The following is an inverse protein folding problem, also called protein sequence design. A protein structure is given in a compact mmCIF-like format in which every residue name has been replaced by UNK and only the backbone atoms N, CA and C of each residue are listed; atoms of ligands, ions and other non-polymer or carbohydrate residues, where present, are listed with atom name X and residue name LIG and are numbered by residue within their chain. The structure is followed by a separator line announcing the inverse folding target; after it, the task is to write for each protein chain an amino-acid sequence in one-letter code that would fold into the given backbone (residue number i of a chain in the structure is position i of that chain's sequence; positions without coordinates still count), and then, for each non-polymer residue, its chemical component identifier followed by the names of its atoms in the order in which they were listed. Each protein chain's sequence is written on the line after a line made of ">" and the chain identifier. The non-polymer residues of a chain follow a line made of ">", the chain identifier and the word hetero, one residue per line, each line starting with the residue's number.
data_IF_667290304768
#
_entry.id   IF_667290304768
#
_cell.length_a   1.000
_cell.length_b   1.000
_cell.length_c   1.000
_cell.angle_alpha   90.00
_cell.angle_beta   90.00
_cell.angle_gamma   90.00
#
_symmetry.space_group_name_H-M   'P 1'
#
loop_
_entity.id
_entity.type
_entity.pdbx_description
1 polymer ?
#
# COMPACT_ATOMS: atom_id res chain seq x y z
N UNK A 1 15.52 6.85 -28.90
CA UNK A 1 16.53 7.39 -27.98
C UNK A 1 16.02 8.51 -27.48
N UNK A 2 15.76 9.74 -27.67
CA UNK A 2 15.19 10.88 -27.40
C UNK A 2 14.18 10.55 -25.80
N UNK A 3 13.48 9.09 -25.90
CA UNK A 3 13.20 8.51 -24.46
C UNK A 3 13.76 8.15 -23.67
N UNK A 4 15.25 7.44 -24.05
CA UNK A 4 15.84 6.91 -23.19
C UNK A 4 16.52 7.62 -22.53
N UNK A 5 16.86 9.02 -23.16
CA UNK A 5 17.87 9.97 -22.70
C UNK A 5 16.60 10.43 -21.57
N UNK A 6 15.31 10.70 -21.52
CA UNK A 6 14.63 11.08 -20.69
C UNK A 6 13.82 10.45 -19.96
N UNK A 7 14.34 8.93 -19.77
CA UNK A 7 13.28 7.90 -19.09
C UNK A 7 14.59 8.52 -17.52
N UNK A 8 15.80 8.39 -17.51
CA UNK A 8 16.76 8.73 -16.34
C UNK A 8 16.16 10.09 -15.66
N UNK A 9 16.12 10.91 -16.65
CA UNK A 9 15.52 12.14 -16.23
C UNK A 9 13.99 12.30 -15.36
N UNK A 10 13.05 11.54 -15.64
CA UNK A 10 11.74 11.42 -15.70
C UNK A 10 11.87 10.15 -14.27
N UNK A 11 12.74 9.62 -14.52
CA UNK A 11 12.51 8.41 -13.00
C UNK A 11 13.08 8.90 -11.75
N UNK A 12 14.65 10.15 -11.89
CA UNK A 12 14.75 10.84 -11.19
C UNK A 12 14.15 11.99 -10.17
N UNK A 13 13.42 12.94 -11.37
CA UNK A 13 12.21 13.65 -11.32
C UNK A 13 11.28 12.61 -10.36
N UNK A 14 10.95 11.51 -10.78
CA UNK A 14 9.54 11.07 -9.55
C UNK A 14 9.93 10.57 -8.25
N UNK A 15 11.28 10.21 -8.64
CA UNK A 15 12.08 9.84 -7.17
C UNK A 15 12.39 10.81 -6.39
N UNK A 16 13.11 12.22 -6.65
CA UNK A 16 12.73 13.34 -5.98
C UNK A 16 11.73 13.82 -5.55
N UNK A 17 10.23 14.23 -6.34
CA UNK A 17 8.94 14.49 -5.91
C UNK A 17 8.32 13.61 -4.61
N UNK A 18 8.85 12.20 -4.68
CA UNK A 18 8.37 11.31 -3.85
C UNK A 18 9.29 11.79 -2.38
N UNK A 19 10.40 11.26 -2.27
CA UNK A 19 11.85 12.36 -1.84
C UNK A 19 11.29 13.42 -0.75
N UNK A 20 11.35 14.35 -1.51
CA UNK A 20 10.04 15.94 -0.74
C UNK A 20 8.47 15.73 -0.82
N UNK A 21 7.77 14.53 -1.12
CA UNK A 21 6.10 14.87 -0.71
C UNK A 21 6.49 13.75 0.53
N UNK A 22 7.59 12.98 1.03
CA UNK A 22 7.30 12.48 2.37
C UNK A 22 8.05 13.21 3.11
N UNK A 23 9.27 14.06 3.46
CA UNK A 23 9.25 15.38 4.05
C UNK A 23 8.28 15.86 4.29
N UNK A 24 7.71 16.44 3.22
CA UNK A 24 6.44 17.64 3.71
C UNK A 24 5.35 17.06 4.54
N UNK A 25 5.23 15.22 4.29
CA UNK A 25 4.19 14.88 4.88
C UNK A 25 4.80 14.66 6.35
N UNK A 26 5.95 14.55 6.53
CA UNK A 26 6.50 14.01 7.86
C UNK A 26 6.54 14.90 8.69
N UNK A 27 7.29 16.39 7.85
CA UNK A 27 7.14 17.30 8.61
C UNK A 27 5.40 18.34 9.40
N UNK A 28 4.62 18.24 8.55
CA UNK A 28 3.24 18.63 8.53
C UNK A 28 2.74 17.47 9.77
N UNK A 29 2.88 16.49 9.98
CA UNK A 29 2.86 15.48 11.13
C UNK A 29 3.16 15.87 12.37
N UNK A 30 4.81 16.09 12.62
CA UNK A 30 5.11 16.90 13.72
C UNK A 30 5.09 18.13 13.63
N UNK A 31 4.73 19.14 12.73
CA UNK A 31 3.62 20.28 12.83
C UNK A 31 2.57 20.54 12.42
N UNK A 32 1.55 20.58 12.60
CA UNK A 32 0.27 20.43 12.19
C UNK A 32 -0.06 21.48 11.62
N UNK A 33 0.55 22.53 12.83
CA UNK A 33 -0.01 24.29 12.07
C UNK A 33 0.51 24.83 10.89
N UNK A 34 1.74 24.08 10.16
CA UNK A 34 1.80 24.07 8.77
C UNK A 34 1.22 23.40 8.24
N UNK A 35 0.19 24.25 7.44
CA UNK A 35 -0.56 23.90 6.19
C UNK A 35 -0.11 23.63 4.84
N UNK A 36 0.97 24.42 4.62
CA UNK A 36 1.56 24.74 3.56
C UNK A 36 2.42 23.24 3.24
N UNK A 37 2.90 22.60 4.08
CA UNK A 37 3.43 21.10 4.26
C UNK A 37 2.60 20.62 3.51
N UNK A 38 1.55 20.39 4.26
CA UNK A 38 0.24 19.39 3.70
C UNK A 38 0.19 19.55 1.99
N UNK A 39 -0.18 20.67 1.89
CA UNK A 39 -0.37 21.11 0.29
C UNK A 39 0.76 21.03 -0.80
N UNK A 40 2.20 21.21 0.01
CA UNK A 40 3.10 20.78 -1.09
C UNK A 40 3.39 19.24 -1.24
N UNK A 41 3.47 18.42 0.04
CA UNK A 41 3.22 17.54 -0.16
C UNK A 41 2.52 16.28 -0.49
N UNK A 42 1.39 17.08 -0.82
CA UNK A 42 -0.19 16.60 -1.67
C UNK A 42 0.29 16.84 -3.60
N UNK A 43 1.09 18.07 -3.84
CA UNK A 43 1.20 18.93 -5.09
C UNK A 43 2.35 17.76 -5.60
N UNK A 44 3.54 17.43 -4.72
CA UNK A 44 4.90 16.57 -5.15
C UNK A 44 4.47 14.92 -5.23
N UNK A 45 3.25 14.53 -4.65
CA UNK A 45 2.97 13.42 -4.65
C UNK A 45 1.85 13.55 -5.96
N UNK A 46 1.24 14.27 -6.49
CA UNK A 46 0.84 14.31 -7.53
C UNK A 46 1.40 14.64 -8.73
N UNK A 47 2.90 15.49 -8.69
CA UNK A 47 3.52 15.46 -10.02
C UNK A 47 4.34 13.57 -10.15
N UNK A 48 5.04 13.26 -9.04
CA UNK A 48 5.35 12.02 -8.93
C UNK A 48 4.64 11.05 -9.72
N UNK A 49 3.11 10.89 -9.24
CA UNK A 49 2.33 9.92 -9.72
C UNK A 49 2.20 10.07 -11.73
N UNK A 50 1.98 11.17 -11.68
CA UNK A 50 2.00 12.14 -13.54
C UNK A 50 3.53 11.63 -13.89
N UNK A 51 4.29 12.04 -13.28
CA UNK A 51 5.49 11.50 -13.82
C UNK A 51 5.81 10.03 -14.22
N UNK A 52 5.43 9.34 -13.03
CA UNK A 52 5.53 7.22 -13.48
C UNK A 52 4.45 7.16 -14.54
N UNK A 53 3.41 7.97 -14.89
CA UNK A 53 2.64 7.49 -15.59
C UNK A 53 3.05 7.63 -17.15
N UNK A 54 3.61 8.75 -16.86
CA UNK A 54 4.46 9.11 -17.95
C UNK A 54 4.88 8.53 -19.04
N UNK A 55 6.37 7.94 -17.87
CA UNK A 55 7.41 6.78 -17.92
C UNK A 55 6.49 5.72 -18.99
N UNK A 56 5.52 4.94 -17.86
CA UNK A 56 4.72 3.87 -18.13
C UNK A 56 4.15 3.89 -19.70
N UNK A 57 3.46 4.97 -19.79
CA UNK A 57 3.13 5.45 -21.16
C UNK A 57 4.05 5.57 -22.03
N UNK A 58 4.82 6.24 -21.89
CA UNK A 58 6.04 6.28 -22.87
C UNK A 58 6.16 4.53 -23.64
N UNK A 59 7.05 4.08 -22.35
CA UNK A 59 7.07 2.75 -22.78
C UNK A 59 6.01 1.72 -23.51
N UNK A 60 4.84 1.94 -23.40
CA UNK A 60 4.01 1.55 -24.17
C UNK A 60 3.86 1.76 -25.56
N UNK A 61 3.87 3.26 -25.71
CA UNK A 61 3.61 4.26 -27.02
C UNK A 61 4.55 3.91 -28.25
N UNK A 62 5.90 4.04 -27.25
CA UNK A 62 6.96 3.96 -28.14
C UNK A 62 7.47 2.42 -28.57
N UNK A 63 7.56 1.32 -27.55
CA UNK A 63 7.77 -0.07 -27.67
C UNK A 63 6.82 -1.20 -28.67
N UNK A 64 5.58 -0.33 -28.15
CA UNK A 64 4.35 -1.01 -28.80
C UNK A 64 3.82 -2.31 -27.97
N UNK A 65 4.08 -2.46 -26.74
CA UNK A 65 4.08 -3.16 -25.93
C UNK A 65 3.53 -2.94 -24.42
N UNK A 66 2.43 -3.63 -23.97
CA UNK A 66 1.82 -2.97 -22.38
C UNK A 66 3.11 -3.07 -21.33
N UNK A 67 3.70 -2.11 -20.51
CA UNK A 67 5.17 -2.37 -20.24
C UNK A 67 4.60 -2.58 -18.64
N UNK A 68 4.57 -4.11 -18.13
CA UNK A 68 4.75 -5.19 -17.72
C UNK A 68 5.90 -6.37 -17.88
N UNK A 69 6.58 -5.94 -18.64
CA UNK A 69 7.13 -7.55 -19.27
C UNK A 69 8.49 -7.80 -18.08
N UNK A 70 8.68 -6.80 -17.72
CA UNK A 70 9.84 -7.11 -16.66
C UNK A 70 9.47 -6.46 -15.50
N UNK A 71 10.64 -6.79 -13.95
CA UNK A 71 10.57 -6.53 -12.99
C UNK A 71 10.81 -4.88 -12.28
N UNK A 72 11.49 -4.01 -13.55
CA UNK A 72 11.48 -2.70 -13.56
C UNK A 72 9.80 -1.95 -13.60
N UNK A 73 9.51 -2.66 -14.73
CA UNK A 73 7.96 -2.18 -15.17
C UNK A 73 7.29 -2.46 -14.53
N UNK A 74 6.93 -3.81 -13.72
CA UNK A 74 6.08 -3.92 -12.75
C UNK A 74 6.10 -3.26 -11.68
N UNK A 75 7.76 -2.65 -10.85
CA UNK A 75 7.77 -1.78 -9.87
C UNK A 75 7.18 -0.38 -9.57
N UNK A 76 7.61 0.00 -11.10
CA UNK A 76 6.94 1.04 -11.64
C UNK A 76 5.06 1.22 -11.70
N UNK A 77 5.14 -0.03 -12.05
CA UNK A 77 3.58 0.19 -12.24
C UNK A 77 2.54 -0.03 -10.82
N UNK A 78 3.40 -0.96 -9.86
CA UNK A 78 3.11 -0.36 -8.51
C UNK A 78 2.60 0.39 -7.77
N UNK A 79 4.00 1.05 -8.15
CA UNK A 79 4.27 2.52 -7.10
C UNK A 79 3.55 3.35 -7.38
N UNK A 80 2.87 3.30 -9.00
CA UNK A 80 1.89 4.19 -10.18
C UNK A 80 0.54 3.90 -9.32
N UNK A 81 0.35 2.73 -8.97
CA UNK A 81 -1.14 2.55 -8.94
C UNK A 81 -1.01 2.70 -7.26
N UNK A 82 -0.10 2.38 -6.22
CA UNK A 82 -0.16 2.80 -4.59
C UNK A 82 -0.52 4.29 -4.86
N UNK A 83 0.12 4.93 -5.45
CA UNK A 83 0.76 6.49 -5.55
C UNK A 83 -1.41 6.92 -5.71
N UNK A 84 -1.48 6.57 -6.68
CA UNK A 84 -3.02 7.33 -7.45
C UNK A 84 -3.82 6.17 -6.31
N UNK A 85 -3.71 5.20 -5.88
CA UNK A 85 -4.88 4.91 -4.22
C UNK A 85 -4.82 6.03 -3.32
N UNK A 86 -3.62 6.00 -2.99
CA UNK A 86 -3.23 7.60 -1.92
C UNK A 86 -4.13 8.28 -2.33
N UNK A 87 -3.98 9.11 -3.16
CA UNK A 87 -4.15 10.44 -4.12
C UNK A 87 -5.86 10.34 -3.73
N UNK A 88 -6.40 9.35 -4.13
CA UNK A 88 -7.75 8.87 -4.21
C UNK A 88 -8.04 8.60 -2.90
N UNK A 89 -7.82 8.22 -1.69
CA UNK A 89 -8.30 7.80 -0.52
C UNK A 89 -7.78 9.40 0.40
N UNK A 90 -7.04 9.98 0.12
CA UNK A 90 -6.60 11.64 0.40
C UNK A 90 -7.81 12.43 -0.04
N UNK A 91 -7.59 12.03 -0.90
CA UNK A 91 -9.50 12.75 -1.36
C UNK A 91 -10.75 12.75 -0.92
N UNK A 92 -10.77 11.74 -0.77
CA UNK A 92 -12.07 11.26 -0.17
C UNK A 92 -12.30 11.07 1.91
N UNK A 93 -11.50 10.91 2.14
CA UNK A 93 -11.15 10.78 3.60
C UNK A 93 -10.56 11.95 4.30
N UNK A 94 -9.56 13.16 3.28
CA UNK A 94 -9.14 14.11 4.31
C UNK A 94 -8.25 13.87 5.16
N UNK A 95 -7.64 11.99 5.15
CA UNK A 95 -7.10 11.91 6.45
C UNK A 95 -5.42 12.28 5.79
N UNK A 96 -4.98 12.96 7.07
CA UNK A 96 -3.45 13.30 7.05
C UNK A 96 -2.63 12.51 7.58
N UNK A 97 -2.90 11.46 7.63
CA UNK A 97 -1.97 10.14 8.45
C UNK A 97 -1.85 9.29 7.18
N UNK A 98 -2.33 9.39 5.73
CA UNK A 98 -2.56 8.42 4.42
C UNK A 98 -0.95 8.54 4.12
N UNK A 99 -0.46 9.94 4.07
CA UNK A 99 0.71 10.54 2.88
C UNK A 99 1.93 9.74 4.04
N UNK A 100 2.11 10.06 5.14
CA UNK A 100 3.29 9.62 6.33
C UNK A 100 3.60 8.10 6.03
N UNK A 101 2.54 7.50 6.22
CA UNK A 101 2.58 6.19 5.83
C UNK A 101 2.61 5.02 4.52
N UNK A 102 1.91 5.80 3.02
CA UNK A 102 1.75 5.27 2.03
C UNK A 102 3.47 5.47 1.15
N UNK A 103 3.15 7.14 1.10
CA UNK A 103 4.53 8.37 0.54
C UNK A 103 5.90 7.20 0.76
N UNK A 104 6.54 6.55 2.34
CA UNK A 104 8.00 6.05 2.26
C UNK A 104 7.80 5.01 1.89
N UNK A 105 6.90 4.15 1.57
CA UNK A 105 6.86 2.82 1.02
C UNK A 105 6.77 2.91 -0.19
N UNK A 106 5.85 3.91 -0.91
CA UNK A 106 6.20 3.98 -2.88
C UNK A 106 7.40 4.72 -3.17
N UNK A 107 7.87 5.18 -2.02
CA UNK A 107 9.52 5.88 -2.32
C UNK A 107 10.80 4.78 -2.21
N UNK A 108 10.38 3.64 -1.68
CA UNK A 108 11.06 2.61 -1.52
C UNK A 108 11.13 1.49 -2.56
N UNK A 109 9.71 1.31 -3.47
CA UNK A 109 9.72 0.61 -4.00
C UNK A 109 10.42 1.25 -5.18
N UNK A 110 10.25 2.75 -5.85
CA UNK A 110 10.44 3.03 -7.04
C UNK A 110 11.60 3.16 -6.83
N UNK A 111 12.35 4.01 -5.86
CA UNK A 111 13.87 3.91 -5.69
C UNK A 111 14.56 2.26 -5.52
N UNK A 112 13.88 1.02 -5.32
CA UNK A 112 14.11 -0.02 -5.24
C UNK A 112 14.22 -0.11 -7.20
N UNK A 113 13.50 0.11 -7.74
CA UNK A 113 13.61 -0.14 -9.04
C UNK A 113 14.75 0.55 -10.13
N UNK A 114 14.30 2.03 -9.67
CA UNK A 114 15.08 2.74 -10.49
C UNK A 114 17.30 3.05 -9.87
N UNK A 115 17.04 2.79 -8.68
CA UNK A 115 18.91 2.83 -7.73
C UNK A 115 19.41 1.32 -7.88
N UNK A 116 18.45 0.17 -7.47
CA UNK A 116 18.95 -0.89 -7.59
C UNK A 116 19.18 -2.16 -8.23
N UNK A 117 18.15 -1.58 -8.80
CA UNK A 117 17.96 -2.87 -10.53
C UNK A 117 19.78 -2.64 -11.22
N UNK A 118 19.46 -3.76 -12.18
CA UNK A 118 20.77 -3.10 -12.97
C UNK A 118 20.08 -2.57 -14.33
N UNK A 119 20.87 -1.57 -14.49
CA UNK A 119 20.64 -1.53 -15.92
C UNK A 119 20.04 -2.12 -17.32
N UNK A 120 20.51 -2.97 -17.36
CA UNK A 120 20.18 -4.15 -18.55
C UNK A 120 18.14 -4.64 -18.01
N UNK A 121 17.68 -4.39 -16.26
CA UNK A 121 16.73 -4.96 -16.49
C UNK A 121 15.90 -3.38 -16.35
N UNK A 122 16.41 -2.72 -16.40
CA UNK A 122 15.84 -1.29 -16.50
C UNK A 122 15.46 -0.96 -18.10
N UNK A 123 16.19 -1.70 -18.94
CA UNK A 123 15.62 -1.89 -20.29
C UNK A 123 14.18 -2.14 -20.87
N UNK A 124 13.80 -1.96 -21.46
CA UNK A 124 12.62 -1.70 -22.20
C UNK A 124 12.73 -3.14 -22.82
N UNK A 125 11.96 -4.16 -22.81
CA UNK A 125 12.46 -5.45 -23.83
C UNK A 125 11.06 -6.55 -23.60
N UNK A 126 10.62 -6.25 -25.04
CA UNK A 126 9.12 -6.66 -25.23
C UNK A 126 9.07 -8.16 -25.03
N UNK A 127 7.90 -9.43 -24.25
CA UNK A 127 8.18 -10.51 -24.23
C UNK A 127 8.33 -11.61 -25.45
N UNK A 128 8.78 -12.76 -24.93
CA UNK A 128 8.48 -13.12 -26.33
C UNK A 128 6.99 -13.37 -27.10
N UNK A 129 7.11 -13.68 -28.20
CA UNK A 129 5.74 -13.59 -28.59
C UNK A 129 4.78 -14.81 -28.12
N UNK A 130 5.44 -15.90 -27.97
CA UNK A 130 5.03 -16.92 -27.13
C UNK A 130 3.54 -16.64 -26.08
N UNK A 131 4.69 -15.61 -25.14
CA UNK A 131 3.91 -15.42 -23.77
C UNK A 131 3.31 -14.55 -23.97
N UNK A 132 2.67 -13.09 -25.41
CA UNK A 132 2.16 -11.82 -25.33
C UNK A 132 0.82 -12.25 -25.74
N UNK A 133 0.27 -12.22 -24.74
CA UNK A 133 -1.62 -12.31 -24.94
C UNK A 133 -2.24 -11.25 -23.65
N UNK A 134 -3.64 -11.06 -24.24
CA UNK A 134 -4.27 -10.22 -23.47
C UNK A 134 -5.08 -10.53 -21.99
N UNK A 135 -4.68 -11.47 -21.76
CA UNK A 135 -4.91 -12.28 -21.02
C UNK A 135 -3.46 -11.71 -19.60
N UNK A 136 -2.46 -12.16 -20.02
CA UNK A 136 -1.35 -11.83 -19.27
C UNK A 136 -1.61 -10.06 -19.03
N UNK A 137 -1.63 -9.49 -20.08
CA UNK A 137 -2.09 -7.81 -19.47
C UNK A 137 -3.07 -8.07 -18.41
N UNK A 138 -3.87 -8.10 -18.52
CA UNK A 138 -5.30 -8.32 -17.71
C UNK A 138 -4.89 -8.65 -16.52
N UNK A 139 -4.04 -10.17 -16.55
CA UNK A 139 -3.72 -10.58 -15.07
C UNK A 139 -3.00 -9.93 -14.21
N UNK A 140 -1.89 -9.34 -14.49
CA UNK A 140 -0.75 -8.42 -13.94
C UNK A 140 -1.25 -7.14 -13.93
N UNK A 141 -2.08 -6.74 -14.76
CA UNK A 141 -2.87 -5.18 -14.12
C UNK A 141 -3.32 -5.48 -13.27
N UNK A 142 -4.62 -6.35 -12.84
CA UNK A 142 -5.70 -6.72 -12.04
C UNK A 142 -4.42 -7.23 -10.65
N UNK A 143 -3.56 -8.05 -10.53
CA UNK A 143 -2.59 -8.44 -9.63
C UNK A 143 -2.18 -7.13 -9.06
N UNK A 144 -1.46 -5.68 -9.76
CA UNK A 144 -1.06 -5.07 -9.15
C UNK A 144 -1.89 -4.48 -8.65
N UNK A 145 -3.06 -3.35 -9.24
CA UNK A 145 -3.65 -3.07 -8.88
C UNK A 145 -4.64 -3.36 -7.32
N UNK A 146 -4.70 -4.73 -7.53
CA UNK A 146 -4.94 -5.61 -5.55
C UNK A 146 -3.86 -5.08 -4.86
N UNK A 147 -2.65 -5.68 -5.13
CA UNK A 147 -1.41 -5.73 -4.38
C UNK A 147 -1.51 -4.31 -3.90
N UNK A 148 -1.60 -3.12 -4.73
CA UNK A 148 -1.75 -2.14 -4.24
C UNK A 148 -3.07 -1.56 -3.18
N UNK A 149 -4.13 -1.84 -3.63
CA UNK A 149 -5.15 -2.05 -2.26
C UNK A 149 -4.91 -3.11 -0.91
N UNK A 150 -4.42 -4.09 -1.55
CA UNK A 150 -4.03 -5.02 -0.06
C UNK A 150 -3.10 -4.31 0.54
N UNK A 151 -2.00 -3.99 -0.10
CA UNK A 151 -0.91 -3.18 0.78
C UNK A 151 -1.57 -1.89 1.42
N UNK A 152 -2.05 -1.29 0.85
CA UNK A 152 -2.48 0.16 1.51
C UNK A 152 -3.21 -0.28 2.94
N UNK A 153 -4.79 -1.29 2.59
CA UNK A 153 -5.58 -1.19 3.65
C UNK A 153 -5.10 -2.41 5.04
N UNK A 154 -3.58 -3.08 4.36
CA UNK A 154 -2.79 -3.80 5.60
C UNK A 154 -1.92 -2.49 6.01
N UNK A 155 -0.98 -1.62 5.90
CA UNK A 155 -0.33 -0.76 6.51
C UNK A 155 -1.59 -0.26 7.41
N UNK A 156 -2.53 0.63 6.80
CA UNK A 156 -3.69 0.81 7.56
C UNK A 156 -3.62 0.47 9.18
N UNK A 157 -3.85 -1.13 8.92
CA UNK A 157 -3.99 -2.26 10.18
C UNK A 157 -2.81 -2.23 10.76
N UNK A 158 -1.88 -2.23 9.76
CA UNK A 158 -0.61 -2.08 10.90
C UNK A 158 -0.38 -1.14 12.06
N UNK A 159 -0.78 0.27 11.09
CA UNK A 159 -0.61 1.53 12.11
C UNK A 159 -1.76 1.90 13.26
N UNK A 160 -2.90 0.77 13.17
CA UNK A 160 -3.82 0.70 13.86
C UNK A 160 -3.31 0.38 15.26
N UNK A 161 -2.94 -1.12 14.73
CA UNK A 161 -2.07 -2.09 15.92
C UNK A 161 -1.05 -1.19 16.65
N UNK A 162 -0.22 -0.55 16.15
CA UNK A 162 0.94 0.44 16.78
C UNK A 162 0.30 1.63 17.34
N UNK A 163 -0.49 2.21 17.11
CA UNK A 163 -1.97 3.24 18.10
C UNK A 163 -2.18 2.86 18.98
N UNK A 164 -2.98 1.35 19.24
CA UNK A 164 -4.38 0.62 19.78
C UNK A 164 -3.07 0.36 20.86
N UNK A 165 -2.01 0.07 20.23
CA UNK A 165 -1.18 -0.64 22.06
C UNK A 165 -0.11 0.64 22.50
N UNK A 166 -0.40 1.91 22.01
CA UNK A 166 -0.13 3.28 22.55
C UNK A 166 -1.19 3.63 23.72
N UNK A 167 -2.20 3.65 23.31
CA UNK A 167 -3.61 4.29 24.07
C UNK A 167 -3.00 3.30 25.40
N UNK A 168 -2.86 3.75 27.03
CA UNK A 168 -2.93 3.43 27.93
C UNK A 168 -4.69 2.98 27.78
N UNK A 169 -4.60 1.98 28.22
CA UNK A 169 -5.91 1.09 28.80
C UNK A 169 -6.42 2.38 29.87
N UNK A 170 -7.09 3.15 29.71
CA UNK A 170 -7.55 3.65 31.08
C UNK A 170 -8.66 3.36 31.86
N UNK A 171 -7.73 2.08 32.35
CA UNK A 171 -8.69 1.88 33.62
C UNK A 171 -8.86 2.82 34.51
N UNK A 172 -9.61 3.48 34.06
CA UNK A 172 -10.15 4.47 35.21
C UNK A 172 -9.80 3.43 37.12
N UNK A 173 -8.93 3.22 37.41
CA UNK A 173 -8.69 2.93 38.76
C UNK A 173 -9.75 4.39 39.49
N UNK A 174 -10.92 4.24 39.54
CA UNK A 174 -11.26 4.45 40.33
C UNK A 174 -10.92 4.65 42.15
N UNK A 175 -9.60 5.26 41.60
CA UNK A 175 -8.80 5.85 42.93
C UNK A 175 -10.18 6.91 43.77
N UNK A 176 -10.58 6.68 44.85
CA UNK A 176 -11.46 7.58 45.92
C UNK A 176 -10.48 8.59 45.37
N UNK A 177 -10.76 9.37 44.50
CA UNK A 177 -10.56 11.26 44.43
C UNK A 177 -11.44 11.45 45.30
N UNK A 178 -11.12 11.83 46.90
CA UNK A 178 -11.99 12.45 47.23
C UNK A 178 -12.80 13.72 47.25
N UNK A 179 -13.44 13.82 46.76
CA UNK A 179 -14.40 15.02 45.75
C UNK A 179 -14.65 16.27 47.22
N UNK A 180 -14.35 15.65 48.57
CA UNK A 180 -14.70 16.36 49.36
C UNK A 180 -13.93 17.84 49.97
N UNK A 181 -12.75 18.10 48.89
CA UNK A 181 -11.84 19.27 48.93
C UNK A 181 -12.36 20.65 49.34
N UNK A 182 -12.51 21.36 50.15
CA UNK A 182 -13.24 22.23 50.46
C UNK A 182 -12.31 23.53 49.20
N UNK A 183 -11.42 23.48 48.22
CA UNK A 183 -10.70 24.55 47.90
C UNK A 183 -11.31 24.10 46.08
N UNK A 184 -12.18 25.19 46.44
CA UNK A 184 -12.99 25.44 44.76
C UNK A 184 -11.89 25.32 43.37
N UNK A 185 -10.31 25.55 43.49
CA UNK A 185 -9.56 25.92 42.47
C UNK A 185 -9.08 24.82 41.82
N UNK A 186 -9.12 23.74 43.39
CA UNK A 186 -8.49 22.24 43.06
C UNK A 186 -9.25 21.66 42.02
N UNK A 187 -10.67 21.64 42.79
CA UNK A 187 -11.86 20.88 42.26
C UNK A 187 -12.20 21.47 40.67
N UNK A 188 -12.08 22.80 40.18
CA UNK A 188 -12.24 23.02 38.35
C UNK A 188 -10.53 22.74 37.96
N UNK A 189 -9.83 22.52 38.36
CA UNK A 189 -9.01 22.06 37.80
C UNK A 189 -8.71 20.83 37.15
N UNK A 190 -9.15 20.00 38.60
CA UNK A 190 -9.46 18.32 38.18
C UNK A 190 -10.58 18.31 37.21
N UNK A 191 -11.37 18.69 36.91
CA UNK A 191 -12.67 18.64 36.46
C UNK A 191 -12.21 19.02 35.05
N UNK A 192 -11.46 20.40 34.52
CA UNK A 192 -10.38 20.81 33.42
C UNK A 192 -9.62 19.13 32.87
N UNK A 193 -8.54 18.94 33.70
CA UNK A 193 -7.87 17.61 33.46
C UNK A 193 -9.01 16.61 32.83
N UNK A 194 -9.55 16.07 33.71
CA UNK A 194 -10.71 15.00 33.31
C UNK A 194 -11.50 15.25 32.15
N UNK A 195 -12.14 16.38 32.03
CA UNK A 195 -12.74 16.84 30.67
C UNK A 195 -11.75 16.94 29.50
N UNK A 196 -10.42 17.17 29.82
CA UNK A 196 -9.78 17.03 28.40
C UNK A 196 -8.68 15.49 28.29
N UNK A 197 -8.90 14.95 28.93
CA UNK A 197 -8.32 13.36 29.06
C UNK A 197 -9.48 13.05 28.02
N UNK A 198 -11.37 12.77 28.35
CA UNK A 198 -12.24 12.31 27.62
C UNK A 198 -12.21 12.91 26.51
N UNK A 199 -12.15 14.19 26.05
CA UNK A 199 -11.99 14.69 24.89
C UNK A 199 -10.89 14.02 23.90
N UNK A 200 -9.76 14.23 24.81
CA UNK A 200 -8.51 13.10 24.18
C UNK A 200 -8.79 11.86 23.49
N UNK A 201 -9.20 11.22 24.82
CA UNK A 201 -9.67 9.74 24.98
C UNK A 201 -10.51 9.55 23.51
N UNK A 202 -11.95 9.98 23.62
CA UNK A 202 -12.88 9.96 22.32
C UNK A 202 -12.12 10.02 20.77
N UNK A 203 -11.65 11.70 20.91
CA UNK A 203 -10.97 11.63 19.45
C UNK A 203 -9.69 11.10 19.43
N UNK A 204 -8.87 9.91 20.12
CA UNK A 204 -8.20 8.51 19.72
C UNK A 204 -9.38 7.27 19.26
N UNK A 205 -10.41 7.71 19.90
CA UNK A 205 -11.10 6.37 19.64
C UNK A 205 -11.89 6.54 18.39
N UNK A 206 -12.00 7.56 18.24
CA UNK A 206 -12.89 7.83 16.58
C UNK A 206 -11.59 7.85 15.55
N UNK A 207 -10.61 8.35 15.41
CA UNK A 207 -9.55 7.71 14.56
C UNK A 207 -9.37 6.11 14.29
N UNK A 208 -9.05 6.38 15.44
CA UNK A 208 -8.60 4.23 15.06
C UNK A 208 -10.05 3.65 14.52
N UNK A 209 -11.20 3.95 15.29
CA UNK A 209 -12.44 3.71 14.31
C UNK A 209 -12.66 3.81 12.86
N UNK A 210 -12.22 4.86 12.47
CA UNK A 210 -11.97 5.72 10.87
C UNK A 210 -11.32 4.60 10.59
N UNK A 211 -9.73 4.01 10.90
CA UNK A 211 -8.48 3.77 10.35
C UNK A 211 -9.05 1.97 9.94
N UNK A 212 -9.84 1.50 10.93
CA UNK A 212 -9.61 0.20 11.03
C UNK A 212 -11.48 -0.06 9.44
N UNK A 213 -11.96 0.73 9.77
CA UNK A 213 -13.49 1.33 8.65
C UNK A 213 -13.02 1.53 7.19
N UNK A 214 -11.68 2.56 7.00
CA UNK A 214 -11.11 2.25 5.98
C UNK A 214 -10.28 1.28 4.98
N UNK A 215 -9.66 0.95 6.31
CA UNK A 215 -8.42 -0.47 6.29
C UNK A 215 -9.49 -1.62 5.80
N UNK A 216 -10.71 -2.20 6.12
CA UNK A 216 -11.48 -3.25 6.02
C UNK A 216 -11.65 -2.54 4.36
N UNK A 217 -12.77 -1.59 3.96
CA UNK A 217 -13.01 -1.06 2.36
C UNK A 217 -12.42 -1.04 1.29
N UNK A 218 -10.86 -0.78 1.89
CA UNK A 218 -10.09 -1.12 0.85
C UNK A 218 -9.68 -2.44 0.23
N UNK A 219 -9.78 -3.15 1.71
CA UNK A 219 -9.16 -4.82 1.64
C UNK A 219 -10.43 -5.50 0.89
N UNK A 220 -11.57 -5.34 1.27
CA UNK A 220 -12.84 -5.41 0.49
C UNK A 220 -12.87 -5.18 -1.31
N UNK A 221 -12.01 -4.22 -1.66
CA UNK A 221 -11.81 -3.75 -2.84
C UNK A 221 -11.11 -4.21 -3.70
N UNK A 222 -9.48 -4.65 -3.08
CA UNK A 222 -8.44 -5.52 -3.32
C UNK A 222 -9.02 -7.04 -3.89
N UNK A 223 -9.62 -7.59 -2.59
CA UNK A 223 -9.89 -8.70 -2.78
C UNK A 223 -10.62 -9.51 -4.35
N UNK A 224 -11.80 -8.78 -4.55
CA UNK A 224 -12.24 -9.07 -6.03
C UNK A 224 -10.93 -9.34 -7.21
N UNK A 225 -10.63 -8.30 -7.05
CA UNK A 225 -9.14 -7.92 -7.99
C UNK A 225 -8.38 -8.76 -7.90
N UNK A 226 -7.65 -9.44 -6.58
CA UNK A 226 -7.32 -10.72 -6.48
C UNK A 226 -7.77 -11.90 -7.03
N UNK A 227 -8.89 -11.97 -6.60
CA UNK A 227 -9.54 -13.61 -7.41
C UNK A 227 -9.67 -13.43 -8.78
N UNK A 228 -10.01 -12.43 -9.62
CA UNK A 228 -9.84 -12.28 -10.80
C UNK A 228 -8.58 -12.00 -11.89
N UNK A 229 -7.90 -11.62 -10.73
CA UNK A 229 -6.37 -11.49 -11.24
C UNK A 229 -5.69 -12.73 -11.61
N UNK A 230 -6.07 -13.46 -10.30
CA UNK A 230 -5.50 -15.21 -10.44
C UNK A 230 -6.34 -16.06 -11.68
N UNK A 231 -7.48 -16.28 -11.44
CA UNK A 231 -8.24 -16.50 -12.41
C UNK A 231 -7.95 -16.22 -13.90
N UNK A 232 -7.75 -14.52 -14.59
CA UNK A 232 -7.01 -14.37 -15.30
C UNK A 232 -5.44 -15.11 -15.71
N UNK A 233 -4.73 -15.01 -14.79
CA UNK A 233 -3.67 -15.88 -14.31
C UNK A 233 -3.22 -17.59 -15.04
N UNK A 234 -4.82 -18.29 -14.65
CA UNK A 234 -4.85 -19.11 -14.86
C UNK A 234 -5.47 -19.09 -16.55
N UNK A 235 -5.98 -18.47 -16.63
CA UNK A 235 -6.17 -19.26 -18.08
C UNK A 235 -5.14 -18.69 -19.50
N UNK A 236 -3.73 -17.47 -18.89
CA UNK A 236 -3.21 -17.49 -19.78
C UNK A 236 -2.10 -18.32 -19.66
N UNK A 237 -1.98 -18.90 -18.32
CA UNK A 237 -1.11 -20.28 -17.87
C UNK A 237 -1.14 -21.06 -18.95
N UNK A 238 -2.97 -21.71 -19.26
CA UNK A 238 -3.03 -22.47 -20.46
C UNK A 238 -2.60 -22.35 -21.57
N UNK A 239 -2.78 -21.11 -22.12
CA UNK A 239 -2.34 -20.82 -23.13
C UNK A 239 -0.90 -20.66 -23.44
N UNK A 240 0.23 -20.39 -22.77
CA UNK A 240 1.65 -19.89 -22.75
C UNK A 240 2.10 -21.67 -22.48
N UNK A 241 1.58 -22.31 -21.19
CA UNK A 241 1.96 -23.31 -20.94
C UNK A 241 1.54 -24.57 -21.07
N UNK A 242 0.01 -24.70 -21.74
CA UNK A 242 -1.02 -26.05 -21.84
C UNK A 242 -1.83 -26.35 -20.55
N UNK A 243 -1.52 -25.35 -19.04
CA UNK A 243 -2.22 -26.03 -18.11
C UNK A 243 -2.65 -24.70 -17.11
N UNK A 244 -3.39 -24.56 -16.93
CA UNK A 244 -4.65 -23.28 -16.11
C UNK A 244 -3.68 -24.03 -14.58
N UNK A 245 -2.88 -24.32 -13.79
CA UNK A 245 -2.03 -24.45 -12.70
C UNK A 245 -1.37 -25.64 -12.61
N UNK A 246 -0.25 -25.19 -12.35
CA UNK A 246 1.22 -26.33 -12.26
C UNK A 246 1.72 -26.04 -10.86
N UNK A 247 1.21 -25.23 -9.87
CA UNK A 247 1.90 -25.57 -8.33
C UNK A 247 2.97 -24.70 -8.37
N UNK A 248 3.32 -23.66 -9.38
CA UNK A 248 4.22 -23.07 -9.26
C UNK A 248 4.76 -22.31 -8.21
N UNK A 249 5.24 -21.83 -7.64
CA UNK A 249 6.09 -21.11 -6.53
C UNK A 249 5.20 -19.87 -6.44
N UNK A 250 4.90 -18.97 -7.48
CA UNK A 250 4.21 -17.59 -7.41
C UNK A 250 2.64 -18.16 -7.14
N UNK A 251 2.51 -19.64 -8.24
CA UNK A 251 0.62 -20.08 -8.11
C UNK A 251 0.67 -20.03 -6.79
N UNK A 252 1.40 -20.95 -5.72
CA UNK A 252 0.90 -21.15 -4.62
C UNK A 252 1.30 -20.01 -3.47
N UNK A 253 1.92 -19.35 -3.54
CA UNK A 253 1.82 -17.88 -2.87
C UNK A 253 1.19 -16.93 -3.44
N UNK A 254 0.32 -16.70 -4.77
CA UNK A 254 -0.81 -16.22 -5.01
C UNK A 254 -2.01 -16.73 -4.11
N UNK A 255 -1.88 -18.03 -4.08
CA UNK A 255 -3.48 -18.80 -3.32
C UNK A 255 -3.15 -18.60 -1.50
N UNK A 256 -1.75 -18.79 -1.40
CA UNK A 256 -1.86 -18.50 -0.38
C UNK A 256 -2.51 -16.93 0.68
N UNK A 257 -1.86 -15.99 -0.63
CA UNK A 257 -2.23 -14.76 -0.13
C UNK A 257 -3.99 -14.43 -0.44
N UNK A 258 -4.72 -15.06 -1.66
CA UNK A 258 -5.98 -15.13 -1.38
C UNK A 258 -6.71 -15.77 -0.17
N UNK A 259 -6.11 -17.11 0.40
CA UNK A 259 -6.35 -17.60 1.67
C UNK A 259 -6.62 -16.67 2.73
N UNK A 260 -4.96 -15.96 3.15
CA UNK A 260 -5.39 -15.03 4.03
C UNK A 260 -6.57 -13.81 3.84
N UNK A 261 -6.50 -13.09 3.05
CA UNK A 261 -7.53 -12.22 2.87
C UNK A 261 -8.55 -12.58 2.80
N UNK A 262 -9.58 -13.89 2.48
CA UNK A 262 -10.60 -14.85 2.53
C UNK A 262 -10.83 -15.05 4.09
N UNK A 263 -9.73 -15.54 4.84
CA UNK A 263 -10.05 -15.37 6.02
C UNK A 263 -10.32 -14.10 6.83
N UNK A 264 -9.50 -13.18 6.11
CA UNK A 264 -10.01 -11.63 7.31
C UNK A 264 -10.94 -11.12 6.56
N UNK A 265 -11.49 -11.80 5.51
CA UNK A 265 -12.70 -10.83 5.56
C UNK A 265 -14.25 -12.08 5.73
N UNK A 266 -13.89 -13.13 6.00
CA UNK A 266 -14.92 -14.09 6.51
C UNK A 266 -15.20 -13.85 8.01
N UNK A 267 -13.53 -13.24 8.99
CA UNK A 267 -14.06 -13.02 9.97
C UNK A 267 -14.35 -11.18 10.09
N UNK A 268 -14.31 -10.65 9.53
CA UNK A 268 -15.05 -9.58 9.39
C UNK A 268 -16.59 -9.83 8.87
N UNK A 269 -17.21 -10.36 8.12
CA UNK A 269 -18.06 -10.46 7.49
C UNK A 269 -19.16 -11.57 8.35
N UNK A 270 -18.55 -12.75 8.59
CA UNK A 270 -19.47 -13.64 8.80
C UNK A 270 -19.34 -13.64 10.91
N UNK A 271 -18.22 -13.47 11.39
CA UNK A 271 -17.95 -13.35 12.88
C UNK A 271 -17.96 -12.05 13.57
N UNK A 272 -18.42 -11.05 12.84
CA UNK A 272 -18.11 -9.79 12.93
C UNK A 272 -17.38 -9.28 13.69
N UNK A 273 -15.81 -9.59 13.77
CA UNK A 273 -14.32 -8.84 14.30
C UNK A 273 -14.47 -7.81 13.86
N UNK A 274 -13.92 -7.04 15.02
CA UNK A 274 -13.70 -5.63 14.57
C UNK A 274 -12.24 -5.49 15.65
N UNK A 275 -11.90 -4.41 14.88
CA UNK A 275 -10.43 -3.86 16.02
C UNK A 275 -8.94 -4.57 15.98
N UNK A 276 -8.35 -5.20 16.98
CA UNK A 276 -7.73 -5.63 16.48
C UNK A 276 -7.34 -7.42 16.23
N UNK A 277 -8.34 -8.13 16.52
CA UNK A 277 -8.72 -9.28 15.77
C UNK A 277 -8.16 -9.11 14.39
N UNK A 278 -8.86 -9.22 13.37
CA UNK A 278 -9.00 -8.27 12.10
C UNK A 278 -7.42 -7.70 11.91
N UNK A 279 -7.02 -6.87 12.09
CA UNK A 279 -6.01 -5.99 12.20
C UNK A 279 -4.75 -6.83 11.96
N UNK A 280 -4.86 -7.72 12.71
CA UNK A 280 -3.81 -8.85 13.42
C UNK A 280 -3.59 -9.52 11.79
N UNK A 281 -4.95 -10.49 10.95
CA UNK A 281 -4.73 -11.21 10.01
C UNK A 281 -4.22 -9.96 8.89
N UNK A 282 -4.90 -8.76 8.25
CA UNK A 282 -4.74 -7.97 7.88
C UNK A 282 -2.67 -7.71 7.41
N UNK A 283 -2.54 -7.86 8.81
CA UNK A 283 -0.74 -7.27 9.20
C UNK A 283 -0.53 -8.43 8.24
N UNK A 284 -0.23 -9.55 8.94
CA UNK A 284 0.04 -10.91 7.92
C UNK A 284 -0.06 -10.98 6.99
N UNK A 285 -1.44 -10.37 6.24
CA UNK A 285 -1.34 -9.88 5.16
C UNK A 285 -0.16 -9.25 4.06
N UNK A 286 -0.01 -8.45 4.63
CA UNK A 286 1.12 -7.43 4.20
C UNK A 286 2.14 -7.78 3.91
N UNK A 287 2.92 -8.88 5.14
CA UNK A 287 3.92 -10.14 4.43
C UNK A 287 3.72 -10.83 3.59
N UNK A 288 2.76 -11.42 3.54
CA UNK A 288 2.37 -12.40 2.37
C UNK A 288 2.25 -12.25 1.10
N UNK A 289 1.74 -10.69 1.18
CA UNK A 289 1.73 -9.94 -0.21
C UNK A 289 3.39 -9.35 -1.43
N UNK A 290 4.24 -9.42 0.11
CA UNK A 290 5.33 -8.78 -0.43
C UNK A 290 6.32 -10.60 -0.71
N UNK A 291 6.12 -11.32 -0.12
CA UNK A 291 6.73 -12.80 -0.22
C UNK A 291 5.83 -13.13 -1.29
N UNK A 292 4.81 -13.25 -1.78
CA UNK A 292 4.26 -13.38 -3.08
C UNK A 292 4.80 -12.29 -4.62
N UNK A 293 5.02 -11.33 -3.99
CA UNK A 293 5.37 -10.04 -5.23
C UNK A 293 6.63 -10.35 -5.01
N UNK A 294 7.78 -10.22 -4.13
CA UNK A 294 9.07 -10.12 -4.20
C UNK A 294 9.50 -11.35 -4.31
N UNK A 295 9.25 -12.00 -3.38
CA UNK A 295 10.57 -13.28 -2.47
C UNK A 295 10.14 -14.22 -3.34
N UNK A 296 9.61 -14.53 -4.33
CA UNK A 296 9.56 -15.58 -5.16
C UNK A 296 9.90 -15.42 -6.56
N UNK A 297 10.01 -13.93 -6.96
CA UNK A 297 11.51 -13.13 -7.87
C UNK A 297 12.42 -13.05 -7.33
N UNK A 298 12.74 -13.34 -5.86
CA UNK A 298 14.35 -13.45 -5.77
C UNK A 298 14.69 -14.70 -5.76
N UNK A 299 14.19 -15.86 -5.54
CA UNK A 299 14.58 -17.03 -5.63
C UNK A 299 14.54 -17.79 -6.85
N UNK A 300 14.48 -16.97 -7.65
CA UNK A 300 14.76 -17.29 -9.43
C UNK A 300 14.33 -18.80 -9.91
N UNK A 301 13.06 -19.58 -9.25
CA UNK A 301 12.63 -20.50 -9.33
C UNK A 301 11.56 -20.69 -9.76
N UNK A 302 10.80 -21.12 -10.92
CA UNK A 302 9.58 -21.38 -11.64
C UNK A 302 9.12 -20.60 -12.94
N UNK A 303 8.18 -20.87 -13.26
CA UNK A 303 7.85 -20.43 -14.41
C UNK A 303 7.37 -18.45 -14.84
N UNK A 304 7.05 -18.45 -13.87
CA UNK A 304 7.27 -17.12 -13.55
C UNK A 304 8.49 -15.67 -13.05
N UNK A 305 9.40 -16.47 -13.20
CA UNK A 305 10.51 -15.85 -12.49
C UNK A 305 11.10 -14.52 -14.00
N UNK A 306 11.19 -13.66 -12.93
CA UNK A 306 12.02 -12.45 -13.55
C UNK A 306 13.55 -12.83 -14.44
N UNK A 307 14.50 -13.66 -13.87
CA UNK A 307 15.48 -14.23 -14.04
C UNK A 307 16.45 -13.16 -13.37
N UNK A 308 16.59 -12.40 -12.33
CA UNK A 308 17.26 -12.02 -11.56
C UNK A 308 18.69 -12.27 -11.17
N UNK A 309 18.41 -13.54 -10.87
CA UNK A 309 19.97 -14.88 -10.45
C UNK A 309 20.05 -15.80 -10.97
N UNK A 310 19.77 -15.94 -12.26
CA UNK A 310 20.09 -16.73 -13.30
C UNK A 310 21.40 -16.36 -13.98
#
# INVERSE_FOLDING_TARGET
>A
MLLDTNQNFFSNLSFGCLFFSMLFYLTNLIFPKFKLGYNLGKATAIIANLTIFVILAGRWIFHGYFPLSNLYESLLFLSWTLLFIHLLLESKTRSKLLGPIIIPVVLLIDGFGSLTLPIEMQKASPLVPALQSNWLMMHVSLMMLSYATLITGSLLSILFLMLSLKQPQARVKEGNVNINSPNFSVREGILALKSNQQTTSKFASKLLENMDNISYRIICLGFPFLTIGIIAGAVWANEAWGSYWSWDPKETWALITWLVFAAYLHARIIKGWEGKKPAILASIGFFVVWICYLGVNFLGQGLHSYGWMS
#
